data_IF_803782284815
#
_entry.id   IF_803782284815
#
_cell.length_a   1.000
_cell.length_b   1.000
_cell.length_c   1.000
_cell.angle_alpha   90.00
_cell.angle_beta   90.00
_cell.angle_gamma   90.00
#
_symmetry.space_group_name_H-M   'P 1'
#
loop_
_entity.id
_entity.type
_entity.pdbx_description
1 polymer ?
#
# COMPACT_ATOMS: atom_id res chain seq x y z
N UNK A 1 30.91 6.71 -17.47
CA UNK A 1 31.73 5.73 -18.08
C UNK A 1 31.56 5.54 -19.08
N UNK A 2 32.04 6.57 -20.08
CA UNK A 2 32.28 6.43 -21.81
C UNK A 2 33.57 6.15 -21.96
N UNK A 3 33.75 4.88 -22.56
CA UNK A 3 35.22 4.52 -23.48
C UNK A 3 34.73 3.59 -24.17
N UNK A 4 33.88 3.63 -25.65
CA UNK A 4 34.35 3.27 -26.53
C UNK A 4 34.10 3.47 -27.71
N UNK A 5 34.60 4.81 -28.31
CA UNK A 5 34.82 5.15 -29.76
C UNK A 5 35.80 5.07 -30.44
N UNK A 6 36.88 4.75 -30.72
CA UNK A 6 37.82 4.45 -32.06
C UNK A 6 38.36 3.24 -32.04
N UNK A 7 37.90 3.04 -33.20
CA UNK A 7 38.56 1.72 -33.97
C UNK A 7 38.44 1.66 -35.52
N UNK A 8 38.66 2.66 -35.99
CA UNK A 8 38.80 3.01 -37.55
C UNK A 8 39.50 1.87 -38.30
N UNK A 9 38.49 1.14 -38.78
CA UNK A 9 39.43 -0.08 -40.02
C UNK A 9 38.88 -0.02 -41.08
N UNK A 10 39.92 0.64 -42.04
CA UNK A 10 39.92 0.85 -43.64
C UNK A 10 39.79 -0.68 -44.41
N UNK A 11 38.72 -1.01 -44.88
CA UNK A 11 38.33 -2.03 -45.89
C UNK A 11 37.38 -1.41 -47.41
N UNK A 12 38.21 -0.93 -48.40
CA UNK A 12 37.42 -0.37 -49.28
C UNK A 12 36.90 -1.93 -49.92
N UNK A 13 35.31 -1.44 -50.41
CA UNK A 13 34.67 -2.19 -51.87
C UNK A 13 34.19 -1.51 -52.35
N UNK A 14 34.22 -0.92 -53.18
CA UNK A 14 33.07 -0.09 -54.23
C UNK A 14 32.00 -0.34 -54.51
N UNK A 15 30.54 0.58 -54.26
CA UNK A 15 28.97 0.41 -54.80
C UNK A 15 28.56 1.82 -55.10
N UNK A 16 28.92 2.53 -56.03
CA UNK A 16 28.05 3.92 -56.46
C UNK A 16 26.52 3.78 -56.50
N UNK A 17 25.74 4.72 -55.64
CA UNK A 17 24.77 5.33 -55.76
C UNK A 17 24.27 6.60 -55.15
N UNK A 18 24.07 7.31 -55.93
CA UNK A 18 24.17 8.79 -55.59
C UNK A 18 22.95 9.22 -54.87
N UNK A 19 23.58 10.35 -53.81
CA UNK A 19 22.39 10.65 -52.74
C UNK A 19 23.11 12.11 -53.05
N UNK A 20 21.81 12.54 -53.71
CA UNK A 20 21.74 13.96 -53.72
C UNK A 20 21.42 15.16 -52.29
N UNK A 21 22.45 15.76 -51.90
CA UNK A 21 22.64 16.10 -50.87
C UNK A 21 21.54 17.67 -50.63
N UNK A 22 20.52 17.43 -50.05
CA UNK A 22 19.71 18.66 -49.35
C UNK A 22 20.09 19.19 -48.66
N UNK A 23 20.93 20.50 -49.19
CA UNK A 23 21.20 21.35 -48.10
C UNK A 23 20.34 21.94 -46.95
N UNK A 24 21.15 22.09 -45.75
CA UNK A 24 20.49 22.61 -44.85
C UNK A 24 20.22 23.95 -45.25
N UNK A 25 19.27 24.56 -45.54
CA UNK A 25 19.19 25.93 -45.22
C UNK A 25 19.04 26.31 -43.99
N UNK A 26 20.14 26.53 -43.56
CA UNK A 26 20.13 27.48 -42.21
C UNK A 26 19.83 29.27 -42.70
N UNK A 27 18.77 29.64 -42.53
CA UNK A 27 18.52 30.70 -42.74
C UNK A 27 17.47 30.83 -41.35
N UNK A 28 17.80 31.65 -40.43
CA UNK A 28 16.56 32.25 -39.12
C UNK A 28 15.71 33.52 -39.68
N UNK A 29 14.63 32.83 -39.89
CA UNK A 29 13.40 33.93 -39.41
C UNK A 29 13.33 33.83 -38.17
N UNK A 30 13.17 34.72 -37.56
CA UNK A 30 12.30 35.69 -36.46
C UNK A 30 10.97 35.28 -36.67
N UNK A 31 10.33 34.19 -37.13
CA UNK A 31 9.39 34.05 -37.49
C UNK A 31 8.51 33.28 -35.82
N UNK A 32 7.11 33.71 -35.59
CA UNK A 32 5.91 33.69 -34.44
C UNK A 32 6.25 31.90 -34.69
N UNK A 33 6.24 31.18 -33.70
CA UNK A 33 6.58 29.71 -33.47
C UNK A 33 4.98 29.65 -33.57
N UNK A 34 4.24 29.71 -34.78
CA UNK A 34 3.01 28.69 -35.06
C UNK A 34 2.99 27.35 -34.55
N UNK A 35 2.44 26.62 -33.78
CA UNK A 35 2.47 25.37 -33.65
C UNK A 35 2.24 24.84 -34.87
N UNK A 36 3.01 23.68 -35.27
CA UNK A 36 2.71 22.77 -36.56
C UNK A 36 1.10 22.18 -36.60
N UNK A 37 0.75 22.69 -37.47
CA UNK A 37 -0.95 22.45 -37.75
C UNK A 37 -0.95 20.86 -38.52
N UNK A 38 -1.44 19.93 -37.46
CA UNK A 38 -1.41 18.81 -37.98
C UNK A 38 -2.36 18.50 -38.90
N UNK A 39 -2.04 18.66 -40.85
CA UNK A 39 -2.81 18.41 -41.98
C UNK A 39 -3.44 17.60 -41.69
N UNK A 40 -3.58 16.61 -41.25
CA UNK A 40 -4.27 15.11 -40.98
C UNK A 40 -4.12 14.20 -39.84
N UNK A 41 -5.40 15.41 -38.77
CA UNK A 41 -5.64 14.57 -37.55
C UNK A 41 -5.99 12.90 -37.65
N UNK A 42 -5.93 12.33 -37.21
CA UNK A 42 -6.63 10.92 -36.68
C UNK A 42 -7.61 11.02 -37.22
N UNK A 43 -7.98 10.88 -38.23
CA UNK A 43 -9.88 10.68 -38.57
C UNK A 43 -10.30 9.39 -38.21
N UNK A 44 -11.09 9.13 -37.11
CA UNK A 44 -12.03 8.11 -36.44
C UNK A 44 -12.79 7.59 -37.67
N UNK A 45 -12.55 6.75 -38.46
CA UNK A 45 -13.15 6.25 -39.49
C UNK A 45 -14.34 5.56 -39.34
N UNK A 46 -15.39 5.67 -39.23
CA UNK A 46 -16.78 4.95 -38.72
C UNK A 46 -16.94 3.24 -39.69
N UNK A 47 -15.61 2.95 -40.09
CA UNK A 47 -15.35 1.61 -40.51
C UNK A 47 -15.09 0.64 -39.36
N UNK A 48 -15.81 -0.42 -38.93
CA UNK A 48 -15.85 -1.45 -37.87
C UNK A 48 -14.91 -1.76 -37.48
N UNK A 49 -13.56 -2.20 -38.75
CA UNK A 49 -12.49 -2.88 -38.87
C UNK A 49 -11.35 -2.36 -38.41
N UNK A 50 -11.05 -0.82 -37.92
CA UNK A 50 -10.31 -0.07 -37.52
C UNK A 50 -10.56 0.40 -36.15
N UNK A 51 -11.74 0.19 -35.11
CA UNK A 51 -11.76 1.21 -34.05
C UNK A 51 -11.01 0.27 -33.29
N UNK A 52 -10.77 0.30 -32.48
CA UNK A 52 -9.63 0.38 -31.23
C UNK A 52 -10.42 -1.27 -30.76
N UNK A 53 -10.38 -2.09 -30.60
CA UNK A 53 -11.13 -3.12 -30.01
C UNK A 53 -12.10 -2.30 -28.72
N UNK A 54 -13.09 -1.77 -28.46
CA UNK A 54 -13.81 -1.49 -27.59
C UNK A 54 -14.33 -2.37 -26.49
N UNK A 55 -12.96 -2.89 -25.12
CA UNK A 55 -13.54 -3.87 -24.30
C UNK A 55 -14.39 -3.31 -23.40
N UNK A 56 -15.46 -4.36 -22.84
CA UNK A 56 -16.71 -3.83 -22.24
C UNK A 56 -16.26 -3.23 -21.05
N UNK A 57 -16.43 -2.46 -20.22
CA UNK A 57 -15.82 -1.63 -18.40
C UNK A 57 -16.51 -3.09 -17.72
N UNK A 58 -17.48 -3.77 -17.82
CA UNK A 58 -18.23 -4.64 -17.15
C UNK A 58 -17.46 -5.80 -17.25
N UNK A 59 -16.97 -6.23 -18.47
CA UNK A 59 -16.55 -7.58 -18.49
C UNK A 59 -14.67 -7.59 -17.50
N UNK A 60 -14.73 -9.06 -17.04
CA UNK A 60 -13.78 -9.40 -15.83
C UNK A 60 -12.70 -10.03 -16.37
N UNK A 61 -13.14 -10.99 -17.69
CA UNK A 61 -12.88 -11.90 -18.25
C UNK A 61 -12.28 -12.00 -19.24
N UNK A 62 -11.24 -11.63 -19.81
CA UNK A 62 -10.61 -11.78 -21.50
C UNK A 62 -9.75 -12.68 -22.23
N UNK A 63 -10.92 -13.27 -23.14
CA UNK A 63 -9.90 -14.47 -24.27
C UNK A 63 -8.39 -14.06 -24.83
N UNK A 64 -8.34 -12.92 -25.01
CA UNK A 64 -7.65 -12.37 -25.74
C UNK A 64 -6.27 -11.33 -25.04
N UNK A 65 -5.10 -11.35 -25.59
CA UNK A 65 -4.24 -10.12 -24.35
C UNK A 65 -4.77 -9.03 -25.21
N UNK A 66 -5.40 -8.29 -24.90
CA UNK A 66 -5.49 -6.82 -25.42
C UNK A 66 -3.82 -5.70 -25.34
N UNK A 67 -4.30 -4.59 -26.12
CA UNK A 67 -2.82 -3.51 -25.59
C UNK A 67 -3.65 -2.87 -24.21
N UNK A 68 -2.29 -2.12 -24.01
CA UNK A 68 -2.45 -1.31 -22.77
C UNK A 68 -3.44 0.11 -23.21
N UNK A 69 -3.26 0.49 -24.16
CA UNK A 69 -3.65 1.78 -24.85
C UNK A 69 -5.78 1.20 -24.80
N UNK A 70 -5.79 0.01 -25.16
CA UNK A 70 -7.34 -0.85 -24.95
C UNK A 70 -7.99 -1.49 -24.11
N UNK A 71 -7.69 -1.57 -22.65
CA UNK A 71 -8.00 -1.72 -21.94
C UNK A 71 -7.69 -1.07 -20.95
N UNK A 72 -6.74 0.15 -21.02
CA UNK A 72 -6.74 1.16 -19.60
C UNK A 72 -7.32 2.72 -20.24
N UNK A 73 -8.67 2.61 -21.25
CA UNK A 73 -9.31 3.31 -21.41
C UNK A 73 -10.37 3.98 -20.87
N UNK A 74 -9.55 5.62 -20.57
CA UNK A 74 -10.88 5.81 -19.38
C UNK A 74 -12.27 5.83 -20.08
N UNK A 75 -13.37 5.74 -19.00
CA UNK A 75 -15.05 5.73 -19.20
C UNK A 75 -15.59 7.09 -19.58
N UNK A 76 -15.64 6.95 -20.96
CA UNK A 76 -16.09 8.87 -21.59
C UNK A 76 -17.71 9.03 -21.04
N UNK A 77 -17.87 10.31 -21.01
CA UNK A 77 -19.18 11.35 -20.08
C UNK A 77 -19.12 11.43 -18.91
N UNK A 78 -20.13 12.40 -18.37
CA UNK A 78 -20.38 12.62 -17.08
C UNK A 78 -20.72 11.79 -16.32
N UNK A 79 -19.77 11.43 -14.88
CA UNK A 79 -20.28 10.90 -13.79
C UNK A 79 -21.39 11.00 -13.17
N UNK A 80 -22.09 9.69 -13.02
CA UNK A 80 -23.30 9.64 -12.27
C UNK A 80 -24.03 10.58 -11.01
N UNK A 81 -24.34 11.61 -11.09
CA UNK A 81 -24.18 12.67 -9.65
C UNK A 81 -25.40 11.66 -8.59
N UNK A 82 -25.92 11.07 -9.26
CA UNK A 82 -27.08 10.31 -8.17
C UNK A 82 -26.53 9.39 -7.42
N UNK A 83 -25.62 8.78 -7.51
CA UNK A 83 -24.55 7.81 -7.26
C UNK A 83 -23.93 7.82 -5.52
N UNK A 84 -23.89 7.61 -4.47
CA UNK A 84 -23.20 7.63 -3.01
C UNK A 84 -21.56 7.11 -3.52
N UNK A 85 -20.82 7.58 -2.48
CA UNK A 85 -19.79 7.42 -2.57
C UNK A 85 -19.40 6.01 -2.84
N UNK A 86 -19.94 5.04 -1.55
CA UNK A 86 -20.10 3.64 -1.65
C UNK A 86 -20.61 3.00 -2.97
N UNK A 87 -21.61 3.71 -3.62
CA UNK A 87 -22.01 3.07 -4.69
C UNK A 87 -21.11 3.53 -6.52
N UNK A 88 -20.40 4.62 -6.28
CA UNK A 88 -19.23 4.93 -6.74
C UNK A 88 -18.30 3.68 -7.31
N UNK A 89 -17.65 3.70 -5.90
CA UNK A 89 -16.36 2.62 -5.56
C UNK A 89 -16.65 1.58 -6.08
N UNK A 90 -15.67 0.55 -6.97
CA UNK A 90 -15.82 -0.65 -7.46
C UNK A 90 -15.82 -1.86 -6.41
N UNK A 91 -16.81 -2.53 -6.45
CA UNK A 91 -17.33 -3.14 -5.08
C UNK A 91 -17.63 -4.85 -5.84
N UNK A 92 -17.24 -5.99 -4.83
CA UNK A 92 -17.63 -7.25 -4.98
C UNK A 92 -18.28 -7.88 -4.00
N UNK A 93 -18.21 -7.24 -2.64
CA UNK A 93 -19.27 -7.31 -1.52
C UNK A 93 -20.07 -6.43 -1.31
N UNK A 94 -20.97 -6.33 -0.79
CA UNK A 94 -21.84 -5.02 -0.21
C UNK A 94 -20.93 -3.68 0.51
N UNK A 95 -19.69 -4.23 1.10
CA UNK A 95 -18.92 -3.22 1.75
C UNK A 95 -17.66 -2.78 1.01
N UNK A 96 -17.08 -3.82 0.00
CA UNK A 96 -15.76 -3.49 -1.21
C UNK A 96 -16.02 -4.47 -1.75
N UNK A 97 -14.36 -4.09 -2.63
CA UNK A 97 -14.00 -5.19 -3.27
C UNK A 97 -12.75 -6.45 -2.33
N UNK A 98 -13.08 -7.60 -2.85
CA UNK A 98 -11.82 -8.29 -2.30
C UNK A 98 -11.72 -9.54 -3.26
N UNK A 99 -10.52 -9.83 -3.39
CA UNK A 99 -10.01 -10.05 -4.02
C UNK A 99 -8.84 -11.43 -3.65
N UNK A 100 -8.31 -12.93 -4.09
CA UNK A 100 -7.20 -13.41 -2.96
C UNK A 100 -6.31 -12.92 -3.97
N UNK A 101 -5.03 -12.90 -2.35
CA UNK A 101 -4.16 -11.95 -3.05
C UNK A 101 -2.79 -13.19 -2.39
N UNK A 102 -1.88 -12.87 -2.97
CA UNK A 102 -0.77 -14.29 -2.89
C UNK A 102 0.24 -13.33 -1.95
N UNK A 103 0.96 -13.26 -0.58
CA UNK A 103 1.41 -12.54 0.16
C UNK A 103 2.67 -14.07 0.63
N UNK A 104 3.82 -13.66 0.69
CA UNK A 104 4.66 -13.88 1.95
C UNK A 104 4.34 -14.05 3.43
N UNK A 105 4.01 -15.09 3.66
CA UNK A 105 3.83 -14.91 5.41
C UNK A 105 4.28 -14.65 6.22
N UNK A 106 6.03 -14.23 6.14
CA UNK A 106 6.98 -13.80 6.98
C UNK A 106 6.30 -12.35 6.70
N UNK A 107 6.09 -11.91 5.39
CA UNK A 107 6.05 -10.27 5.19
C UNK A 107 4.52 -9.60 5.64
N UNK A 108 3.61 -10.74 5.62
CA UNK A 108 1.91 -10.24 6.52
C UNK A 108 2.48 -10.46 8.02
N UNK A 109 2.66 -11.47 8.55
CA UNK A 109 3.83 -11.09 10.03
C UNK A 109 4.30 -10.01 10.57
N UNK A 110 5.65 -9.88 9.31
CA UNK A 110 6.18 -8.79 9.91
C UNK A 110 5.21 -7.20 9.75
N UNK A 111 4.70 -6.90 8.57
CA UNK A 111 3.86 -6.33 8.59
C UNK A 111 2.75 -5.60 10.20
N UNK A 112 2.19 -6.68 10.17
CA UNK A 112 0.87 -7.07 11.65
C UNK A 112 1.83 -6.70 12.81
N UNK A 113 2.58 -7.55 13.31
CA UNK A 113 3.31 -7.45 14.42
C UNK A 113 4.09 -5.94 14.74
N UNK A 114 4.70 -5.47 13.28
CA UNK A 114 5.10 -4.23 13.60
C UNK A 114 4.02 -2.81 13.83
N UNK A 115 3.13 -3.46 13.21
CA UNK A 115 2.18 -2.18 13.05
C UNK A 115 1.12 -2.60 14.66
N UNK A 116 1.21 -3.44 15.28
CA UNK A 116 0.68 -3.76 16.62
C UNK A 116 1.68 -3.41 18.22
N UNK A 117 2.89 -3.34 18.10
CA UNK A 117 3.65 -3.33 18.55
C UNK A 117 4.48 -1.54 18.05
N UNK A 118 4.64 -1.17 17.11
CA UNK A 118 5.29 0.16 16.48
C UNK A 118 3.80 1.43 16.46
N UNK A 119 3.00 0.61 16.09
CA UNK A 119 1.67 1.86 15.75
C UNK A 119 1.91 1.63 13.78
N UNK A 120 3.28 1.54 13.16
CA UNK A 120 3.58 2.19 11.83
C UNK A 120 3.31 0.46 11.16
N UNK A 121 3.00 0.42 9.51
CA UNK A 121 3.73 -0.34 8.85
C UNK A 121 3.83 0.13 7.23
N UNK A 122 3.89 -0.84 6.41
CA UNK A 122 4.05 -0.69 4.80
C UNK A 122 2.78 -0.45 4.26
N UNK A 123 2.31 -0.08 3.51
CA UNK A 123 1.22 0.16 2.83
C UNK A 123 0.73 -0.92 2.23
N UNK A 124 0.12 -2.10 2.01
CA UNK A 124 -0.12 -3.59 1.55
C UNK A 124 -0.62 -3.05 0.16
N UNK A 125 -1.25 -1.96 -0.10
CA UNK A 125 -2.17 -1.59 -1.46
C UNK A 125 -1.53 -1.79 -3.21
N UNK A 126 -1.81 -2.45 -3.97
CA UNK A 126 -1.25 -2.31 -5.25
C UNK A 126 -0.78 -1.45 -5.76
N UNK A 127 -1.85 -0.16 -5.85
CA UNK A 127 -1.96 0.81 -6.62
C UNK A 127 -1.01 1.92 -5.64
N UNK A 128 -0.22 1.78 -4.99
CA UNK A 128 0.46 2.72 -3.63
C UNK A 128 1.93 2.95 -4.29
N UNK A 129 1.67 3.49 -6.02
CA UNK A 129 2.70 4.33 -6.81
C UNK A 129 4.02 4.28 -6.54
N UNK A 130 4.11 2.78 -6.60
CA UNK A 130 5.84 2.29 -6.04
C UNK A 130 6.68 2.83 -5.22
N UNK A 131 6.19 4.51 -4.52
CA UNK A 131 6.28 4.82 -2.85
C UNK A 131 6.03 3.48 -1.76
N UNK A 132 6.89 3.06 -1.46
CA UNK A 132 6.91 2.25 0.31
C UNK A 132 6.01 3.53 1.19
N UNK A 133 4.92 3.22 1.28
CA UNK A 133 4.44 4.33 1.96
C UNK A 133 3.79 3.90 2.89
N UNK A 134 4.08 4.32 4.31
CA UNK A 134 4.03 3.54 5.44
C UNK A 134 2.53 4.12 6.11
N UNK A 135 1.68 3.22 6.77
CA UNK A 135 0.53 3.71 6.86
C UNK A 135 0.48 3.35 9.00
N UNK A 136 -0.52 4.02 9.61
CA UNK A 136 -0.36 4.39 10.86
C UNK A 136 0.54 5.65 11.92
N UNK A 137 1.13 5.72 12.46
CA UNK A 137 1.99 6.81 12.68
C UNK A 137 3.19 7.20 12.07
N UNK A 138 2.97 7.43 10.81
CA UNK A 138 4.02 7.96 9.73
C UNK A 138 5.21 8.68 10.18
N UNK A 139 4.82 10.10 11.46
CA UNK A 139 5.54 10.39 12.27
C UNK A 139 6.95 9.12 12.73
N UNK A 140 6.45 8.27 13.67
CA UNK A 140 7.69 7.29 14.04
C UNK A 140 8.41 6.84 13.23
N UNK A 141 7.63 6.24 11.69
CA UNK A 141 8.05 5.43 10.91
C UNK A 141 9.53 6.08 9.90
N UNK A 142 9.17 7.78 10.12
CA UNK A 142 10.31 8.69 9.25
C UNK A 142 11.36 8.69 10.51
N UNK A 143 11.60 9.08 11.50
CA UNK A 143 12.38 8.58 12.56
C UNK A 143 12.83 7.12 12.82
N UNK A 144 12.30 6.31 13.00
CA UNK A 144 13.12 5.24 12.94
C UNK A 144 13.69 4.47 11.61
N UNK A 145 13.31 5.20 10.61
CA UNK A 145 13.57 5.04 9.16
C UNK A 145 12.65 3.59 8.73
N UNK A 146 11.78 3.44 9.16
CA UNK A 146 10.73 2.79 8.60
C UNK A 146 11.05 1.16 8.72
N UNK A 147 11.83 0.83 10.23
CA UNK A 147 12.20 -0.37 10.21
C UNK A 147 11.32 -1.15 10.80
N UNK A 148 11.08 -2.43 10.89
CA UNK A 148 10.27 -3.67 11.37
C UNK A 148 10.69 -3.62 12.90
N UNK A 149 9.76 -4.60 13.53
CA UNK A 149 10.19 -5.36 14.62
C UNK A 149 11.58 -6.35 14.36
N UNK A 150 11.38 -6.76 13.57
CA UNK A 150 12.36 -8.08 13.10
C UNK A 150 13.81 -8.00 12.86
N UNK A 151 13.75 -6.44 12.71
CA UNK A 151 15.01 -6.10 12.05
C UNK A 151 15.71 -4.73 13.22
N UNK A 152 14.98 -5.74 14.68
CA UNK A 152 15.73 -5.01 15.65
C UNK A 152 15.07 -3.56 16.09
N UNK A 153 14.05 -3.01 15.53
CA UNK A 153 13.48 -1.43 16.42
C UNK A 153 13.23 -1.90 17.43
N UNK A 154 14.02 -1.18 18.17
CA UNK A 154 14.36 -1.58 19.89
C UNK A 154 12.63 -0.79 20.31
N UNK A 155 11.65 -1.32 20.87
CA UNK A 155 10.70 -0.80 21.46
C UNK A 155 11.12 0.31 22.35
N UNK A 156 11.80 0.92 22.51
CA UNK A 156 12.32 1.84 23.30
C UNK A 156 11.42 1.91 24.57
N UNK A 157 12.45 1.36 25.73
CA UNK A 157 11.86 1.29 27.27
C UNK A 157 12.93 0.48 27.86
N UNK A 158 12.84 1.17 29.53
CA UNK A 158 13.56 0.35 30.58
C UNK A 158 13.05 -0.46 30.99
N UNK A 159 14.28 -1.56 30.51
CA UNK A 159 13.47 -3.08 31.12
C UNK A 159 13.16 -2.90 32.49
N UNK A 160 11.81 -3.50 32.94
CA UNK A 160 11.24 -3.74 33.88
C UNK A 160 11.90 -5.30 34.65
N UNK A 161 11.83 -4.26 36.30
CA UNK A 161 12.91 -5.68 36.69
C UNK A 161 11.83 -6.74 37.37
N UNK A 162 12.48 -7.95 37.36
CA UNK A 162 11.31 -9.36 37.65
C UNK A 162 12.65 -9.99 38.54
N UNK A 163 11.48 -10.39 39.49
CA UNK A 163 11.82 -11.21 40.37
C UNK A 163 12.08 -12.72 40.40
N UNK A 164 13.63 -13.18 39.80
CA UNK A 164 13.67 -14.31 39.28
C UNK A 164 14.72 -14.90 40.85
N UNK A 165 14.07 -16.23 40.77
CA UNK A 165 14.99 -17.38 41.27
C UNK A 165 15.41 -18.43 40.49
N UNK A 166 16.60 -18.82 39.40
CA UNK A 166 16.46 -19.67 39.00
C UNK A 166 17.33 -21.09 39.26
N UNK A 167 17.10 -21.17 40.78
CA UNK A 167 17.92 -22.47 41.36
C UNK A 167 16.84 -23.16 42.06
N UNK A 168 16.69 -24.71 41.12
CA UNK A 168 16.20 -25.81 41.14
C UNK A 168 15.62 -26.09 42.10
N UNK A 169 16.46 -26.27 42.92
CA UNK A 169 16.89 -27.05 44.58
C UNK A 169 15.64 -25.91 45.10
N UNK A 170 15.15 -24.94 45.41
CA UNK A 170 14.29 -24.66 46.07
C UNK A 170 13.16 -24.37 45.53
N UNK A 171 12.55 -25.38 46.16
CA UNK A 171 10.89 -26.39 46.20
C UNK A 171 9.70 -24.83 46.03
N UNK A 172 9.78 -24.04 47.12
CA UNK A 172 9.16 -22.89 47.14
C UNK A 172 9.34 -21.66 46.84
N UNK A 173 10.60 -21.14 46.61
CA UNK A 173 11.17 -20.33 45.89
C UNK A 173 11.40 -20.16 44.25
N UNK A 174 11.40 -21.59 43.59
CA UNK A 174 11.71 -21.01 42.10
C UNK A 174 10.46 -20.84 41.52
N UNK A 175 10.94 -19.60 40.64
CA UNK A 175 9.86 -18.84 39.70
C UNK A 175 10.31 -18.82 38.38
N UNK A 176 11.76 -18.99 37.61
CA UNK A 176 12.35 -19.55 36.60
C UNK A 176 11.32 -18.38 35.70
N UNK A 177 11.33 -18.79 34.59
CA UNK A 177 10.55 -17.75 33.47
C UNK A 177 9.48 -17.42 33.87
N UNK A 178 8.93 -17.80 35.34
CA UNK A 178 7.84 -17.24 35.45
C UNK A 178 7.27 -16.23 36.32
N UNK A 179 8.75 -15.56 36.52
CA UNK A 179 9.26 -14.34 36.82
C UNK A 179 8.39 -13.12 36.98
N UNK A 180 7.47 -12.82 38.10
CA UNK A 180 6.41 -11.69 38.16
C UNK A 180 7.16 -10.28 38.17
N UNK A 181 7.06 -9.20 37.82
CA UNK A 181 7.30 -8.08 37.89
C UNK A 181 7.59 -7.55 39.20
N UNK A 182 8.44 -6.65 39.58
CA UNK A 182 8.93 -5.67 40.71
C UNK A 182 7.03 -5.45 41.32
N UNK A 183 7.33 -4.60 40.31
CA UNK A 183 6.23 -3.17 40.51
C UNK A 183 4.59 -3.90 39.66
N UNK A 184 4.69 -5.35 39.75
CA UNK A 184 3.30 -6.05 39.43
C UNK A 184 2.24 -6.14 40.72
N UNK A 185 1.15 -5.50 40.81
CA UNK A 185 -0.06 -5.93 41.71
C UNK A 185 -0.49 -6.85 41.35
N UNK A 186 -0.73 -8.12 42.04
CA UNK A 186 -1.44 -9.55 41.80
C UNK A 186 -3.07 -9.23 41.92
N UNK A 187 -3.12 -7.98 42.94
CA UNK A 187 -4.80 -7.92 43.20
C UNK A 187 -4.99 -6.40 42.26
N UNK A 188 -5.88 -6.09 41.43
CA UNK A 188 -6.10 -4.70 41.56
C UNK A 188 -7.81 -4.69 42.38
N UNK A 189 -8.00 -4.03 43.40
CA UNK A 189 -9.00 -3.64 43.66
C UNK A 189 -9.58 -2.38 43.31
N UNK A 190 -10.91 -2.38 43.15
CA UNK A 190 -11.46 -0.59 42.63
C UNK A 190 -11.15 0.18 43.81
N UNK A 191 -11.76 0.91 43.07
CA UNK A 191 -11.50 2.44 44.70
C UNK A 191 -12.63 2.50 45.14
N UNK A 192 -12.55 2.51 46.52
CA UNK A 192 -13.85 2.38 47.50
C UNK A 192 -15.21 3.16 46.91
N UNK A 193 -15.23 4.28 45.96
CA UNK A 193 -15.97 5.12 45.55
C UNK A 193 -16.32 4.00 44.32
N UNK A 194 -15.88 4.19 43.40
CA UNK A 194 -15.87 2.63 42.62
C UNK A 194 -16.57 1.87 42.97
N UNK A 195 -16.16 0.64 43.83
CA UNK A 195 -16.99 -0.28 44.23
C UNK A 195 -18.00 -0.41 44.76
N UNK A 196 -18.60 1.12 45.75
CA UNK A 196 -20.14 1.59 45.92
C UNK A 196 -20.92 1.70 44.87
N UNK A 197 -20.26 2.38 43.65
CA UNK A 197 -21.28 2.41 42.48
C UNK A 197 -21.52 0.63 42.12
N UNK A 198 -20.63 0.32 41.70
CA UNK A 198 -20.86 -1.48 41.45
C UNK A 198 -21.52 -2.08 42.22
N UNK A 199 -21.37 -2.14 43.56
CA UNK A 199 -22.34 -2.44 44.31
C UNK A 199 -23.98 -2.14 44.25
N UNK A 200 -24.09 -1.11 43.99
CA UNK A 200 -25.31 0.12 43.93
C UNK A 200 -25.57 -1.01 42.71
N UNK A 201 -25.46 -0.93 41.23
CA UNK A 201 -25.26 -1.44 40.14
C UNK A 201 -26.14 -2.55 40.13
N UNK A 202 -25.58 -3.63 41.70
CA UNK A 202 -25.60 -5.12 41.28
C UNK A 202 -26.78 -5.54 42.20
N UNK A 203 -26.95 -4.37 43.25
CA UNK A 203 -28.33 -4.41 43.98
C UNK A 203 -29.57 -4.17 43.00
N UNK A 204 -29.18 -2.96 42.09
CA UNK A 204 -30.64 -2.18 41.48
C UNK A 204 -31.22 -3.87 40.17
N UNK A 205 -29.63 -4.12 39.91
CA UNK A 205 -29.65 -5.29 38.82
C UNK A 205 -30.37 -6.00 39.56
N UNK A 206 -30.51 -6.61 40.62
CA UNK A 206 -31.26 -7.54 41.35
C UNK A 206 -32.28 -7.37 41.90
N UNK A 207 -32.87 -5.98 42.05
CA UNK A 207 -33.98 -5.88 42.41
C UNK A 207 -34.58 -5.65 41.39
N UNK A 208 -34.32 -5.61 40.15
CA UNK A 208 -34.84 -5.36 39.09
C UNK A 208 -35.46 -7.06 38.34
N UNK A 209 -34.67 -7.97 38.13
CA UNK A 209 -34.32 -9.31 38.48
C UNK A 209 -35.46 -9.83 39.04
N UNK A 210 -35.66 -9.50 40.22
CA UNK A 210 -36.56 -9.86 41.24
C UNK A 210 -38.46 -9.48 41.45
N UNK A 211 -38.05 -8.18 40.31
CA UNK A 211 -39.62 -7.26 40.60
C UNK A 211 -39.80 -8.18 38.91
N UNK A 212 -39.08 -8.74 38.24
CA UNK A 212 -39.73 -8.66 36.49
C UNK A 212 -39.96 -10.54 36.16
N UNK A 213 -39.78 -11.12 37.89
CA UNK A 213 -40.78 -12.59 38.15
C UNK A 213 -41.16 -12.71 39.17
#
# INVERSE_FOLDING_TARGET
>A
MDLLQNYKGDSSSDDETSSIQMEEINSEPRGIIMPLVNIAPHVVVSSPVQQAAVIDPKTKELYYNPKYEELFMPDVGPSNPFKSEHQKAPKNTLTGFVEPAHFSGFHFDRAIRSYDTLGYAENPSADAGGSSSFVGDVESAHLTGGRSLFESAKTGGQKRKRIVNYDASDIDGYTGPWARFEDQKIVAKPDPELQKEMDEYIRFFLLFFWVIW
#
